data_IF_562817778585
#
_entry.id   IF_562817778585
#
_cell.length_a   1.000
_cell.length_b   1.000
_cell.length_c   1.000
_cell.angle_alpha   90.00
_cell.angle_beta   90.00
_cell.angle_gamma   90.00
#
_symmetry.space_group_name_H-M   'P 1'
#
loop_
_entity.id
_entity.type
_entity.pdbx_description
1 polymer ?
#
# COMPACT_ATOMS: atom_id res chain seq x y z
N UNK A 1 17.75 -4.52 30.60
CA UNK A 1 19.03 -5.90 29.77
C UNK A 1 18.47 -5.51 28.39
N UNK A 2 17.54 -5.48 28.00
CA UNK A 2 16.93 -5.68 26.56
C UNK A 2 18.11 -4.32 25.89
N UNK A 3 17.72 -3.23 26.44
CA UNK A 3 18.43 -2.35 25.68
C UNK A 3 19.43 -2.08 25.23
N UNK A 4 20.20 -3.10 26.82
CA UNK A 4 21.76 -3.22 26.19
C UNK A 4 21.48 -4.36 25.43
N UNK A 5 21.34 -5.39 25.26
CA UNK A 5 21.85 -5.93 24.27
C UNK A 5 21.23 -5.94 22.54
N UNK A 6 20.42 -4.76 22.74
CA UNK A 6 20.18 -4.29 21.31
C UNK A 6 21.04 -3.54 21.03
N UNK A 7 22.20 -2.57 21.69
CA UNK A 7 23.44 -1.69 21.99
C UNK A 7 24.68 -2.86 21.19
N UNK A 8 25.01 -3.53 22.31
CA UNK A 8 25.75 -4.57 22.23
C UNK A 8 26.39 -5.44 21.50
N UNK A 9 25.14 -5.89 20.98
CA UNK A 9 24.85 -6.95 19.94
C UNK A 9 25.81 -7.54 18.71
N UNK A 10 26.57 -8.52 18.20
CA UNK A 10 27.44 -8.15 17.25
C UNK A 10 26.27 -7.79 15.89
N UNK A 11 27.22 -6.65 15.37
CA UNK A 11 26.42 -6.30 14.21
C UNK A 11 25.07 -5.14 14.71
N UNK A 12 25.29 -4.76 15.72
CA UNK A 12 24.64 -3.56 16.12
C UNK A 12 25.58 -2.06 15.65
N UNK A 13 24.62 -1.27 15.30
CA UNK A 13 25.59 0.05 15.55
C UNK A 13 24.97 1.30 15.95
N UNK A 14 24.89 0.88 17.28
CA UNK A 14 24.43 1.39 18.63
C UNK A 14 23.32 2.38 18.66
N UNK A 15 22.92 2.90 19.58
CA UNK A 15 21.47 3.70 19.77
C UNK A 15 21.27 4.84 18.98
N UNK A 16 20.35 5.04 18.54
CA UNK A 16 19.52 6.72 17.68
C UNK A 16 18.36 7.16 17.95
N UNK A 17 17.78 7.40 17.94
CA UNK A 17 16.77 8.45 19.01
C UNK A 17 16.45 9.83 17.99
N UNK A 18 15.57 10.52 18.41
CA UNK A 18 15.47 12.26 17.82
C UNK A 18 16.48 12.87 17.85
N UNK A 19 16.41 13.73 16.59
CA UNK A 19 17.84 14.64 16.25
C UNK A 19 18.00 15.33 17.64
N UNK A 20 19.72 15.43 18.15
CA UNK A 20 19.94 16.19 18.95
C UNK A 20 19.96 16.08 20.56
N UNK A 21 19.28 14.70 20.40
CA UNK A 21 19.01 14.09 21.70
C UNK A 21 19.83 13.25 22.21
N UNK A 22 21.13 13.36 23.24
CA UNK A 22 21.80 13.02 23.80
C UNK A 22 21.89 11.58 23.98
N UNK A 23 22.60 10.29 23.92
CA UNK A 23 22.01 9.14 24.25
C UNK A 23 22.99 8.68 25.26
N UNK A 24 23.16 8.57 26.93
CA UNK A 24 23.38 8.08 27.50
C UNK A 24 22.73 6.33 28.13
N UNK A 25 23.71 5.60 27.76
CA UNK A 25 23.29 3.89 27.64
C UNK A 25 22.65 3.85 29.10
N UNK A 26 23.47 4.17 30.28
CA UNK A 26 23.32 3.71 31.47
C UNK A 26 22.00 4.66 32.13
N UNK A 27 21.64 6.11 31.81
CA UNK A 27 20.67 6.67 31.82
C UNK A 27 19.33 5.98 31.07
N UNK A 28 19.48 5.58 30.13
CA UNK A 28 17.96 5.73 29.60
C UNK A 28 17.37 4.00 29.70
N UNK A 29 19.13 3.28 30.68
CA UNK A 29 18.32 1.80 31.15
C UNK A 29 18.02 1.93 32.54
N UNK A 30 18.78 2.92 33.28
CA UNK A 30 17.56 3.46 34.15
C UNK A 30 16.43 4.01 33.96
N UNK A 31 16.39 4.92 33.68
CA UNK A 31 15.02 5.49 33.32
C UNK A 31 13.81 4.16 33.02
N UNK A 32 14.20 3.35 31.39
CA UNK A 32 13.57 2.40 31.30
C UNK A 32 13.25 1.34 32.61
N UNK A 33 13.81 0.89 33.14
CA UNK A 33 14.11 0.18 34.17
C UNK A 33 12.97 0.67 35.73
N UNK A 34 12.74 2.41 35.81
CA UNK A 34 12.37 2.74 36.56
C UNK A 34 10.65 3.20 36.15
N UNK A 35 10.48 2.98 34.61
CA UNK A 35 9.60 3.64 34.05
C UNK A 35 8.42 2.64 34.84
N UNK A 36 7.05 3.16 35.36
CA UNK A 36 5.76 2.65 35.66
C UNK A 36 4.98 1.94 34.95
N UNK A 37 5.08 2.80 33.42
CA UNK A 37 4.17 2.53 32.50
C UNK A 37 4.47 1.45 31.60
N UNK A 38 3.87 1.71 30.47
CA UNK A 38 3.97 0.43 29.43
C UNK A 38 5.17 1.01 28.63
N UNK A 39 6.35 0.27 28.22
CA UNK A 39 7.17 0.11 27.10
C UNK A 39 6.76 -1.18 26.22
N UNK A 40 6.75 -0.42 25.17
CA UNK A 40 6.52 -1.52 23.59
C UNK A 40 8.15 -1.66 22.99
N UNK A 41 8.19 -2.83 22.25
CA UNK A 41 9.13 -3.08 21.40
C UNK A 41 8.51 -3.46 20.48
N UNK A 42 9.11 -2.91 19.04
CA UNK A 42 8.82 -2.80 17.57
C UNK A 42 10.31 -3.70 17.12
N UNK A 43 9.69 -4.62 16.00
CA UNK A 43 10.54 -4.94 15.24
C UNK A 43 10.22 -4.97 13.94
N UNK A 44 11.29 -3.72 12.95
CA UNK A 44 11.16 -3.57 11.94
C UNK A 44 12.02 -4.31 10.86
N UNK A 45 11.71 -5.10 9.61
CA UNK A 45 12.86 -6.08 9.37
C UNK A 45 12.19 -6.02 7.87
N UNK A 46 12.94 -6.05 6.53
CA UNK A 46 12.87 -6.55 5.66
C UNK A 46 13.56 -7.48 5.20
N UNK A 47 13.53 -8.39 4.10
CA UNK A 47 14.35 -9.21 3.15
C UNK A 47 15.53 -8.45 2.73
N UNK A 48 16.75 -9.42 2.72
CA UNK A 48 17.80 -8.86 2.78
C UNK A 48 17.99 -8.27 1.00
N UNK A 49 17.50 -9.02 0.19
CA UNK A 49 17.03 -8.79 -1.02
C UNK A 49 16.53 -6.96 -1.10
N UNK A 50 15.20 -6.77 -0.60
CA UNK A 50 14.94 -5.38 -0.46
C UNK A 50 15.53 -4.19 0.44
N UNK A 51 16.47 -4.48 1.15
CA UNK A 51 17.16 -3.53 1.88
C UNK A 51 18.37 -3.13 1.50
N UNK A 52 18.89 -4.40 0.15
CA UNK A 52 20.31 -4.02 -0.60
C UNK A 52 19.36 -2.79 -1.62
N UNK A 53 18.60 -3.50 -2.48
CA UNK A 53 17.77 -2.32 -3.40
C UNK A 53 17.53 -1.45 -2.98
N UNK A 54 16.62 -1.30 -2.04
CA UNK A 54 16.22 0.00 -1.49
C UNK A 54 17.20 1.04 -0.35
N UNK A 55 18.26 0.90 -0.28
CA UNK A 55 19.44 1.17 0.36
C UNK A 55 19.22 1.24 1.77
N UNK A 56 18.35 -0.10 2.69
CA UNK A 56 18.19 -0.33 4.02
C UNK A 56 19.40 -1.15 4.23
N UNK A 57 20.48 -0.88 4.10
CA UNK A 57 21.23 -1.64 4.89
C UNK A 57 22.06 -1.44 5.53
N UNK A 58 22.17 -0.36 5.78
CA UNK A 58 22.94 0.84 7.07
C UNK A 58 21.67 1.58 7.76
N UNK A 59 22.29 2.03 8.99
CA UNK A 59 21.74 2.94 10.28
C UNK A 59 20.68 4.13 9.24
N UNK A 60 21.33 5.02 8.11
CA UNK A 60 20.78 6.42 8.09
C UNK A 60 19.64 6.18 7.33
N UNK A 61 19.01 5.25 6.53
CA UNK A 61 17.84 5.17 6.31
C UNK A 61 16.52 4.86 7.21
N UNK A 62 17.06 4.12 8.06
CA UNK A 62 16.14 3.63 9.37
C UNK A 62 15.90 4.63 10.21
N UNK A 63 16.91 5.31 10.55
CA UNK A 63 16.89 6.45 11.45
C UNK A 63 16.03 7.59 10.67
N UNK A 64 16.31 8.33 9.43
CA UNK A 64 15.33 9.19 8.91
C UNK A 64 13.93 8.13 8.49
N UNK A 65 14.14 7.10 8.46
CA UNK A 65 12.19 7.00 8.07
C UNK A 65 11.89 6.79 9.83
N UNK A 66 12.07 6.32 10.90
CA UNK A 66 11.45 6.37 12.54
C UNK A 66 11.71 7.89 12.77
N UNK A 67 12.49 8.80 12.91
CA UNK A 67 12.55 10.15 13.13
C UNK A 67 10.86 11.12 12.20
N UNK A 68 10.98 10.81 11.44
CA UNK A 68 9.90 11.09 10.05
C UNK A 68 8.42 10.50 10.15
N UNK A 69 8.33 9.74 10.73
CA UNK A 69 7.11 8.87 10.62
C UNK A 69 6.88 8.73 12.66
N UNK A 70 7.71 9.78 13.75
CA UNK A 70 7.47 9.64 14.68
C UNK A 70 6.30 9.82 15.15
N UNK A 71 5.72 11.27 14.86
CA UNK A 71 4.31 11.74 15.51
C UNK A 71 2.95 10.74 14.76
N UNK A 72 3.29 9.83 13.89
CA UNK A 72 2.32 8.87 13.30
C UNK A 72 2.20 7.46 14.32
N UNK A 73 3.89 7.12 14.68
CA UNK A 73 3.58 5.73 15.67
C UNK A 73 3.17 6.01 16.73
N UNK A 74 4.13 7.78 17.80
CA UNK A 74 2.87 8.02 18.91
C UNK A 74 1.61 8.25 18.43
N UNK A 75 1.09 8.66 18.00
CA UNK A 75 -0.84 8.96 18.05
C UNK A 75 -1.01 7.57 17.63
N UNK A 76 -0.94 6.32 17.01
CA UNK A 76 -1.27 4.97 17.01
C UNK A 76 -1.07 4.18 18.48
N UNK A 77 0.06 5.11 19.10
CA UNK A 77 0.43 4.11 20.69
C UNK A 77 -0.73 5.32 21.67
N UNK A 78 -0.75 6.02 21.40
CA UNK A 78 -1.55 7.12 22.23
C UNK A 78 -1.33 7.47 22.94
N UNK A 79 -0.31 8.26 22.35
CA UNK A 79 0.57 9.03 23.45
C UNK A 79 0.71 10.44 22.93
N UNK A 80 1.12 11.29 23.58
CA UNK A 80 1.06 12.72 22.83
C UNK A 80 2.29 13.13 22.46
N UNK A 81 2.56 13.78 21.36
CA UNK A 81 3.84 13.82 21.03
C UNK A 81 5.06 14.25 22.17
N UNK A 82 4.47 15.58 22.65
CA UNK A 82 5.52 15.86 23.61
C UNK A 82 6.17 14.93 24.54
N UNK A 83 5.63 13.77 24.86
CA UNK A 83 5.68 12.89 25.71
C UNK A 83 6.21 11.62 25.45
N UNK A 84 6.34 11.20 23.97
CA UNK A 84 6.78 10.74 23.36
C UNK A 84 8.26 10.09 23.47
N UNK A 85 9.12 9.08 23.88
CA UNK A 85 10.33 8.68 23.98
C UNK A 85 10.03 7.36 23.54
N UNK A 86 11.28 7.26 22.53
CA UNK A 86 11.74 5.82 21.94
C UNK A 86 12.93 6.02 21.63
N UNK A 87 14.41 5.01 21.52
CA UNK A 87 15.18 4.35 20.96
C UNK A 87 15.11 3.63 20.19
N UNK A 88 16.03 3.47 19.33
CA UNK A 88 16.41 1.81 18.15
C UNK A 88 17.94 1.50 18.25
N UNK A 89 18.11 0.55 17.54
CA UNK A 89 19.27 0.16 16.59
C UNK A 89 18.86 -1.00 15.33
N UNK A 90 19.90 -0.60 14.96
CA UNK A 90 20.16 -1.14 14.17
C UNK A 90 20.80 -2.95 13.47
N UNK A 91 20.44 -3.51 12.79
CA UNK A 91 21.19 -4.64 13.04
C UNK A 91 21.06 -5.63 11.47
N UNK A 92 22.20 -5.36 11.19
CA UNK A 92 22.47 -5.98 9.91
C UNK A 92 22.84 -7.54 9.86
N UNK A 93 21.63 -8.26 10.24
CA UNK A 93 21.71 -9.79 9.85
C UNK A 93 21.60 -10.09 8.47
N UNK A 94 22.34 -11.14 8.82
CA UNK A 94 22.66 -11.87 7.18
C UNK A 94 21.56 -12.41 6.18
N UNK A 95 20.00 -12.41 6.51
CA UNK A 95 19.03 -12.72 5.97
C UNK A 95 17.81 -11.81 6.14
N UNK A 96 17.97 -10.90 7.45
CA UNK A 96 16.43 -10.07 7.48
C UNK A 96 17.30 -8.83 8.55
N UNK A 97 17.93 -7.96 7.53
CA UNK A 97 18.13 -6.63 8.27
C UNK A 97 17.31 -5.62 8.87
N UNK A 98 16.66 -5.43 10.18
CA UNK A 98 15.84 -4.63 11.24
C UNK A 98 16.68 -4.24 12.21
N UNK A 99 15.86 -3.48 12.41
CA UNK A 99 15.43 -2.28 13.84
C UNK A 99 14.82 -2.80 15.04
N UNK A 100 15.62 -2.88 15.47
CA UNK A 100 14.88 -2.84 17.36
C UNK A 100 14.27 -1.49 17.53
N UNK A 101 13.36 -1.18 17.63
CA UNK A 101 12.73 -0.10 18.44
C UNK A 101 11.84 -0.30 19.60
N UNK A 102 12.55 0.70 20.75
CA UNK A 102 11.54 0.60 22.51
C UNK A 102 11.34 2.01 22.35
N UNK A 103 9.51 2.30 22.33
CA UNK A 103 8.55 3.15 22.79
C UNK A 103 7.76 3.67 24.09
N UNK A 104 8.13 4.03 24.67
CA UNK A 104 6.78 4.64 25.71
C UNK A 104 6.76 5.76 25.90
N UNK A 105 6.04 6.29 26.87
CA UNK A 105 5.08 7.82 27.39
C UNK A 105 5.86 8.33 28.35
N UNK A 106 6.32 9.55 28.93
CA UNK A 106 6.59 9.91 29.75
C UNK A 106 5.57 10.16 31.11
N UNK A 107 4.35 9.84 30.07
CA UNK A 107 3.36 9.72 31.14
C UNK A 107 3.14 8.55 31.18
N UNK A 108 2.79 8.08 32.36
CA UNK A 108 2.43 5.84 32.68
C UNK A 108 1.25 5.97 32.08
N UNK A 109 0.45 6.52 31.81
CA UNK A 109 -0.81 6.61 31.96
C UNK A 109 -1.35 6.23 30.52
N UNK A 110 -0.52 6.91 29.92
CA UNK A 110 -0.10 6.66 27.70
C UNK A 110 0.58 5.45 27.77
N UNK A 111 0.68 4.99 26.46
CA UNK A 111 0.84 3.97 25.62
C UNK A 111 0.07 2.86 25.55
N UNK A 112 -0.95 3.25 24.96
CA UNK A 112 -1.49 1.72 24.66
C UNK A 112 -1.84 1.77 23.30
N UNK A 113 -1.14 0.44 22.60
CA UNK A 113 -1.34 0.42 20.84
C UNK A 113 -2.61 -1.28 20.78
N UNK A 114 -3.13 -0.64 19.86
CA UNK A 114 -4.10 -1.22 19.48
C UNK A 114 -3.57 -2.26 18.69
N UNK A 115 -4.20 -3.70 17.92
CA UNK A 115 -4.52 -4.24 16.85
C UNK A 115 -4.15 -3.44 15.73
N UNK A 116 -5.31 -2.77 15.43
CA UNK A 116 -5.52 -1.66 14.46
C UNK A 116 -4.10 -0.70 14.25
N UNK A 117 -3.55 0.20 15.75
CA UNK A 117 -2.61 0.23 15.43
C UNK A 117 -1.33 -0.12 14.91
N UNK A 118 -1.16 -1.13 15.53
CA UNK A 118 -0.22 -2.10 14.96
C UNK A 118 0.05 -2.01 13.26
N UNK A 119 -1.16 -2.37 12.44
CA UNK A 119 -1.15 -2.38 11.34
C UNK A 119 -1.04 -1.34 10.51
N UNK A 120 -1.74 0.06 11.24
CA UNK A 120 -1.67 1.19 10.91
C UNK A 120 -0.40 1.41 10.54
N UNK A 121 0.54 1.18 11.88
CA UNK A 121 2.15 1.78 11.42
C UNK A 121 2.76 0.78 11.07
N UNK A 122 2.95 -0.78 10.49
CA UNK A 122 3.10 -1.36 9.34
C UNK A 122 2.49 -0.82 7.90
N UNK A 123 1.67 -0.38 7.80
CA UNK A 123 0.94 -0.19 6.34
C UNK A 123 1.92 1.21 6.10
N UNK A 124 2.11 2.57 7.27
CA UNK A 124 2.45 3.80 6.73
C UNK A 124 3.91 3.36 6.52
N UNK A 125 4.94 2.37 7.08
CA UNK A 125 6.30 2.24 7.25
C UNK A 125 6.57 1.66 6.07
N UNK A 126 5.83 0.79 5.52
CA UNK A 126 5.66 0.10 4.48
C UNK A 126 5.46 0.63 2.97
N UNK A 127 4.68 1.89 3.40
CA UNK A 127 4.34 2.65 2.22
C UNK A 127 5.60 3.32 1.87
N UNK A 128 6.17 3.98 2.81
CA UNK A 128 7.20 5.01 2.57
C UNK A 128 8.39 4.17 2.51
N UNK A 129 8.54 3.14 2.65
CA UNK A 129 10.26 2.22 2.38
C UNK A 129 9.78 1.84 0.84
N UNK A 130 8.70 0.86 0.51
CA UNK A 130 8.27 1.02 -1.05
C UNK A 130 7.95 1.81 -1.91
N UNK A 131 7.98 2.91 -1.06
CA UNK A 131 7.25 4.24 -2.45
C UNK A 131 7.42 4.09 -3.53
N UNK A 132 8.71 3.96 -4.11
CA UNK A 132 9.20 4.20 -5.63
C UNK A 132 8.37 2.99 -6.62
N UNK A 133 8.50 1.82 -5.91
CA UNK A 133 7.98 0.49 -6.06
C UNK A 133 6.20 0.78 -5.96
N UNK A 134 5.72 0.85 -5.35
CA UNK A 134 4.17 1.66 -5.57
C UNK A 134 3.64 2.18 -6.75
N UNK A 135 4.60 3.41 -6.66
CA UNK A 135 4.35 4.52 -7.72
C UNK A 135 4.23 4.47 -8.91
N UNK A 136 5.89 3.23 -9.22
CA UNK A 136 5.88 2.30 -10.68
C UNK A 136 4.72 1.41 -11.13
N UNK A 137 4.18 0.94 -10.10
CA UNK A 137 2.93 -0.17 -10.38
C UNK A 137 1.71 0.82 -10.40
N UNK A 138 1.51 1.84 -9.94
CA UNK A 138 0.29 1.95 -9.82
C UNK A 138 0.16 3.49 -11.26
N UNK A 139 1.37 3.57 -11.52
CA UNK A 139 1.72 4.63 -13.36
C UNK A 139 1.19 3.01 -14.22
N UNK A 140 1.78 1.89 -14.22
CA UNK A 140 1.52 1.05 -15.22
C UNK A 140 0.43 0.05 -14.84
N UNK A 141 -0.66 0.26 -14.15
CA UNK A 141 -1.84 -0.02 -14.09
C UNK A 141 -2.32 0.99 -14.30
N UNK A 142 -2.23 2.22 -14.46
CA UNK A 142 -2.85 3.46 -15.24
C UNK A 142 -2.70 2.98 -16.69
N UNK A 143 -1.72 3.23 -17.16
CA UNK A 143 -1.65 3.19 -18.75
C UNK A 143 -2.05 1.70 -18.67
N UNK A 144 -2.08 0.27 -18.48
CA UNK A 144 -2.91 -0.45 -18.84
C UNK A 144 -4.43 -0.37 -18.61
N UNK A 145 -5.00 0.62 -17.81
CA UNK A 145 -6.13 0.89 -17.80
C UNK A 145 -6.76 1.55 -19.18
N UNK A 146 -6.16 2.82 -19.85
CA UNK A 146 -6.22 3.70 -20.12
C UNK A 146 -6.14 2.86 -21.55
N UNK A 147 -5.10 2.12 -22.05
CA UNK A 147 -5.06 1.26 -23.23
C UNK A 147 -5.94 -0.25 -23.27
N UNK A 148 -6.56 -0.47 -22.39
CA UNK A 148 -7.82 -1.63 -22.13
C UNK A 148 -8.77 -1.01 -22.82
N UNK A 149 -9.50 0.70 -21.89
CA UNK A 149 -10.63 1.46 -22.52
C UNK A 149 -9.81 2.04 -23.86
N UNK A 150 -8.74 2.48 -24.58
CA UNK A 150 -8.96 2.64 -25.90
C UNK A 150 -9.29 1.30 -26.76
N UNK A 151 -8.78 0.24 -26.39
CA UNK A 151 -8.93 -1.18 -27.63
C UNK A 151 -10.55 -1.28 -27.34
N UNK A 152 -11.27 -1.10 -26.07
CA UNK A 152 -12.14 -1.49 -26.14
C UNK A 152 -13.30 -0.44 -26.87
N UNK A 153 -13.17 0.59 -26.70
CA UNK A 153 -13.79 1.73 -28.03
C UNK A 153 -13.40 1.49 -28.65
N UNK A 154 -12.04 0.82 -29.84
CA UNK A 154 -11.63 0.76 -30.83
C UNK A 154 -12.78 -0.36 -31.11
N UNK A 155 -12.62 -1.35 -30.63
CA UNK A 155 -13.51 -2.76 -30.70
C UNK A 155 -15.18 -2.15 -30.70
N UNK A 156 -15.93 -1.65 -30.30
CA UNK A 156 -17.27 -1.20 -30.05
C UNK A 156 -17.18 -0.50 -31.23
N UNK A 157 -16.39 0.15 -31.89
CA UNK A 157 -16.78 1.16 -32.96
C UNK A 157 -16.49 0.30 -33.87
N UNK A 158 -15.21 -0.72 -34.04
CA UNK A 158 -15.35 -1.96 -35.32
C UNK A 158 -16.56 -2.36 -35.48
N UNK A 159 -17.16 -3.21 -34.61
CA UNK A 159 -18.68 -3.56 -34.42
C UNK A 159 -19.79 -2.81 -34.69
N UNK A 160 -19.63 -1.66 -34.17
CA UNK A 160 -20.92 -0.41 -34.59
C UNK A 160 -20.86 -0.14 -36.11
N UNK A 161 -19.83 -0.20 -37.02
CA UNK A 161 -19.45 -0.34 -38.48
C UNK A 161 -19.62 -0.93 -38.74
N UNK A 162 -19.18 -2.25 -38.48
CA UNK A 162 -19.54 -3.88 -39.31
C UNK A 162 -21.34 -3.91 -39.49
N UNK A 163 -22.15 -3.51 -38.03
CA UNK A 163 -23.12 -3.73 -37.66
C UNK A 163 -23.90 -2.94 -39.66
N UNK A 164 -23.66 -1.21 -39.12
CA UNK A 164 -24.13 -0.68 -40.49
C UNK A 164 -23.48 -1.02 -41.62
N UNK A 165 -23.08 -1.99 -41.75
CA UNK A 165 -22.17 -2.18 -43.26
C UNK A 165 -23.09 -3.59 -43.47
N UNK A 166 -23.64 -4.31 -42.59
CA UNK A 166 -24.61 -5.30 -42.55
C UNK A 166 -22.96 -6.50 -42.48
N UNK A 167 -22.52 -6.33 -42.33
CA UNK A 167 -21.03 -7.17 -42.15
C UNK A 167 -20.95 -8.32 -40.55
N UNK A 168 -21.59 -7.71 -40.10
CA UNK A 168 -21.64 -8.30 -38.51
C UNK A 168 -22.35 -9.68 -37.87
N UNK A 169 -21.46 -10.30 -37.98
CA UNK A 169 -21.70 -11.95 -37.87
C UNK A 169 -22.04 -12.35 -36.13
N UNK A 170 -22.49 -11.77 -35.43
CA UNK A 170 -23.19 -12.01 -34.09
C UNK A 170 -24.65 -10.80 -33.67
N UNK A 171 -25.55 -11.99 -34.09
CA UNK A 171 -26.88 -11.24 -33.86
C UNK A 171 -27.34 -10.95 -32.26
N UNK A 172 -26.59 -11.54 -31.38
CA UNK A 172 -26.92 -11.59 -30.07
C UNK A 172 -25.96 -10.01 -29.86
N UNK A 173 -25.00 -9.89 -30.01
CA UNK A 173 -24.12 -8.54 -29.66
C UNK A 173 -25.00 -7.72 -30.38
N UNK A 174 -25.35 -7.32 -31.43
CA UNK A 174 -25.99 -6.59 -32.13
C UNK A 174 -27.25 -6.13 -31.18
N UNK A 175 -28.00 -7.00 -30.75
CA UNK A 175 -29.12 -7.36 -29.88
C UNK A 175 -29.04 -6.23 -28.81
N UNK A 176 -28.41 -6.73 -28.27
CA UNK A 176 -27.59 -5.97 -26.97
C UNK A 176 -27.44 -4.11 -27.04
N UNK A 177 -26.07 -4.61 -27.83
CA UNK A 177 -26.03 -3.27 -27.99
C UNK A 177 -27.08 -2.13 -28.63
N UNK A 178 -27.76 -2.12 -29.83
CA UNK A 178 -29.42 -1.73 -29.70
C UNK A 178 -29.93 -1.17 -28.40
N UNK A 179 -30.27 -2.54 -28.09
CA UNK A 179 -30.62 -2.12 -26.50
C UNK A 179 -30.40 -1.38 -25.39
N UNK A 180 -29.52 -1.51 -25.47
CA UNK A 180 -28.30 -0.45 -24.32
C UNK A 180 -28.48 1.18 -24.98
N UNK A 181 -28.03 1.29 -26.53
CA UNK A 181 -28.39 2.65 -27.29
C UNK A 181 -30.03 3.12 -26.94
N UNK A 182 -30.74 2.23 -26.53
CA UNK A 182 -32.42 2.60 -26.66
C UNK A 182 -32.47 3.30 -25.59
N UNK A 183 -31.52 2.56 -24.42
CA UNK A 183 -32.20 2.40 -23.00
C UNK A 183 -31.43 3.65 -22.56
N UNK A 184 -30.20 4.29 -23.21
CA UNK A 184 -29.42 5.28 -22.98
C UNK A 184 -29.91 6.52 -23.37
N UNK A 185 -31.06 6.45 -24.52
CA UNK A 185 -31.51 7.30 -25.10
C UNK A 185 -32.70 7.76 -24.05
N UNK A 186 -32.86 6.55 -23.73
CA UNK A 186 -34.10 7.21 -22.79
C UNK A 186 -33.80 7.59 -21.42
N UNK A 187 -33.19 7.30 -20.90
CA UNK A 187 -32.31 7.59 -19.14
C UNK A 187 -32.49 9.25 -19.37
N UNK A 188 -33.03 9.84 -17.72
CA UNK A 188 -32.20 11.24 -17.83
C UNK A 188 -31.94 10.93 -16.83
N UNK A 189 -30.47 12.17 -16.93
CA UNK A 189 -29.10 11.80 -15.94
C UNK A 189 -28.02 11.35 -16.43
N UNK A 190 -27.32 11.33 -15.88
CA UNK A 190 -25.72 10.55 -16.23
C UNK A 190 -25.72 9.64 -16.52
N UNK A 191 -25.59 9.38 -17.93
CA UNK A 191 -25.04 7.94 -18.36
C UNK A 191 -23.68 7.04 -17.93
N UNK A 192 -23.18 7.18 -17.09
CA UNK A 192 -21.96 6.37 -15.99
C UNK A 192 -22.76 5.58 -15.88
N UNK A 193 -21.92 4.03 -15.86
CA UNK A 193 -22.31 2.92 -14.94
C UNK A 193 -22.63 2.66 -13.53
N UNK A 194 -22.36 3.66 -12.63
CA UNK A 194 -22.57 3.93 -11.30
C UNK A 194 -23.97 4.69 -11.11
N UNK A 195 -24.59 5.10 -12.36
CA UNK A 195 -26.05 6.06 -11.92
C UNK A 195 -26.90 5.31 -12.89
N UNK A 196 -26.84 3.95 -13.50
CA UNK A 196 -27.24 3.50 -14.20
C UNK A 196 -28.56 2.60 -13.91
N UNK A 197 -29.62 2.18 -13.67
CA UNK A 197 -30.49 1.22 -13.28
C UNK A 197 -30.14 -0.05 -13.43
N UNK A 198 -30.32 -1.19 -12.16
CA UNK A 198 -29.85 -2.57 -12.50
C UNK A 198 -30.15 -3.11 -13.54
N UNK A 199 -30.92 -3.03 -14.50
CA UNK A 199 -31.20 -3.87 -16.32
C UNK A 199 -30.67 -3.14 -16.52
N UNK A 200 -29.95 -1.76 -16.46
CA UNK A 200 -29.14 -1.60 -17.50
C UNK A 200 -27.54 -2.00 -17.37
N UNK A 201 -27.37 -2.07 -15.92
CA UNK A 201 -25.91 -2.89 -15.53
C UNK A 201 -25.79 -3.99 -15.84
N UNK A 202 -26.68 -5.01 -15.73
CA UNK A 202 -26.81 -6.45 -16.15
C UNK A 202 -26.72 -6.29 -17.82
N UNK A 203 -26.94 -5.85 -18.61
CA UNK A 203 -26.63 -5.21 -20.02
C UNK A 203 -25.31 -5.16 -19.95
N UNK A 204 -24.99 -3.86 -19.72
CA UNK A 204 -23.82 -3.46 -19.98
C UNK A 204 -22.46 -4.81 -19.08
N UNK A 205 -22.91 -5.47 -18.37
CA UNK A 205 -22.27 -6.40 -18.00
C UNK A 205 -21.84 -7.60 -18.78
N UNK A 206 -23.30 -8.36 -19.78
CA UNK A 206 -23.51 -9.07 -20.41
C UNK A 206 -22.34 -8.35 -21.99
N UNK A 207 -22.53 -7.11 -22.13
CA UNK A 207 -21.81 -6.56 -23.41
C UNK A 207 -20.42 -7.01 -23.12
N UNK A 208 -20.00 -6.68 -22.26
CA UNK A 208 -18.20 -6.46 -21.51
C UNK A 208 -17.88 -7.93 -21.41
N UNK A 209 -18.56 -8.88 -20.89
CA UNK A 209 -18.46 -10.22 -21.14
C UNK A 209 -18.51 -10.88 -22.72
N UNK A 210 -19.08 -10.12 -23.54
CA UNK A 210 -19.23 -10.69 -24.79
C UNK A 210 -17.64 -10.28 -25.45
N UNK A 211 -17.20 -8.84 -24.95
CA UNK A 211 -16.35 -7.91 -25.38
C UNK A 211 -14.83 -9.11 -25.13
N UNK A 212 -15.25 -9.30 -24.12
CA UNK A 212 -14.05 -9.90 -23.25
C UNK A 212 -13.36 -11.37 -24.10
N UNK A 213 -14.25 -11.53 -24.89
CA UNK A 213 -14.01 -13.26 -25.98
C UNK A 213 -12.82 -12.55 -26.87
N UNK A 214 -12.70 -11.37 -27.05
CA UNK A 214 -11.66 -10.78 -28.03
C UNK A 214 -10.04 -10.58 -27.34
N UNK A 215 -9.37 -11.51 -28.02
CA UNK A 215 -8.40 -11.68 -27.34
C UNK A 215 -7.00 -10.63 -26.86
N UNK A 216 -7.47 -9.48 -27.65
CA UNK A 216 -6.77 -8.03 -27.33
C UNK A 216 -7.47 -7.54 -26.01
N UNK A 217 -8.83 -7.81 -25.61
CA UNK A 217 -9.49 -7.06 -24.66
C UNK A 217 -8.96 -8.21 -23.09
N UNK A 218 -8.89 -9.54 -23.84
CA UNK A 218 -8.64 -10.70 -22.58
C UNK A 218 -7.37 -10.34 -21.66
N UNK A 219 -6.32 -10.18 -23.20
CA UNK A 219 -5.10 -10.23 -22.73
C UNK A 219 -4.75 -8.68 -21.89
N UNK A 220 -4.73 -7.95 -22.14
CA UNK A 220 -5.25 -6.74 -21.69
C UNK A 220 -5.76 -6.96 -19.69
N UNK A 221 -6.73 -7.17 -20.23
CA UNK A 221 -7.57 -7.41 -19.22
C UNK A 221 -6.83 -8.37 -17.90
N UNK A 222 -6.10 -9.21 -18.73
CA UNK A 222 -4.89 -9.86 -17.68
C UNK A 222 -4.62 -8.97 -16.96
N UNK A 223 -3.68 -8.67 -17.71
CA UNK A 223 -2.72 -7.77 -17.24
C UNK A 223 -2.55 -6.84 -16.28
N UNK A 224 -3.93 -6.31 -16.45
CA UNK A 224 -4.35 -4.98 -15.78
C UNK A 224 -4.48 -5.80 -14.04
N UNK A 225 -5.32 -6.99 -14.32
CA UNK A 225 -5.71 -7.45 -13.17
C UNK A 225 -4.46 -8.34 -12.23
N UNK A 226 -3.48 -8.52 -12.83
CA UNK A 226 -2.28 -8.78 -12.37
C UNK A 226 -1.25 -7.99 -12.01
N UNK A 227 -1.18 -6.78 -12.01
CA UNK A 227 -0.86 -5.35 -11.58
C UNK A 227 -1.35 -5.61 -10.52
N UNK A 228 -3.17 -5.44 -10.38
CA UNK A 228 -3.75 -4.95 -9.48
C UNK A 228 -3.23 -5.91 -8.23
N UNK A 229 -3.08 -7.51 -8.00
CA UNK A 229 -2.74 -8.32 -7.15
C UNK A 229 -1.40 -8.30 -6.69
N UNK A 230 0.00 -7.77 -7.68
CA UNK A 230 1.11 -6.67 -7.13
C UNK A 230 0.52 -5.97 -5.80
N UNK A 231 0.02 -5.23 -6.15
CA UNK A 231 -0.33 -3.95 -4.65
C UNK A 231 -0.81 -4.92 -3.74
N UNK A 232 -1.52 -6.11 -3.86
CA UNK A 232 -2.54 -6.33 -2.43
C UNK A 232 -0.85 -7.49 -2.02
N UNK A 233 0.33 -7.99 -2.52
CA UNK A 233 1.15 -8.39 -2.37
C UNK A 233 1.99 -7.42 -1.40
N UNK A 234 2.16 -6.27 -1.71
CA UNK A 234 3.32 -5.38 -0.78
C UNK A 234 2.72 -5.15 0.38
N UNK A 235 1.62 -5.25 0.71
CA UNK A 235 1.00 -5.06 1.80
C UNK A 235 0.73 -6.30 2.49
#
# INVERSE_FOLDING_TARGET
MYLKYIDERPGSNGLFTDEGVPIVLSQVQQEMNDHPGNIWTHIISLRREDAERLGYNNTDPWMHLLRSHRNMIAQQMKIAPENFCWYAAFHNEGHHPHVHMMAYSVDPNEAYLSTKGIETIKSNLAQEIFRQDLLQIYQKQTDLRDELRQESQDCITEIVDAINHGSFDNPQMQMMLVQLADRLAKAKGKKQYGYLNAGTKKLVDAIVAELTKDNRIQELYSLWYEQKEDVLRTY
#
